data_IF_712294265635
#
_entry.id   IF_712294265635
#
_cell.length_a   1.000
_cell.length_b   1.000
_cell.length_c   1.000
_cell.angle_alpha   90.00
_cell.angle_beta   90.00
_cell.angle_gamma   90.00
#
_symmetry.space_group_name_H-M   'P 1'
#
loop_
_entity.id
_entity.type
_entity.pdbx_description
1 polymer ?
#
# COMPACT_ATOMS: atom_id res chain seq x y z
N UNK A 1 18.06 0.06 -2.07
CA UNK A 1 17.61 0.94 -1.43
C UNK A 1 17.32 1.36 -0.47
N UNK A 2 18.16 2.22 0.97
CA UNK A 2 18.15 1.85 2.04
C UNK A 2 17.01 2.55 2.54
N UNK A 3 16.16 2.84 3.76
CA UNK A 3 15.21 2.95 4.35
C UNK A 3 15.38 4.11 4.75
N UNK A 4 16.59 4.65 5.47
CA UNK A 4 17.50 6.30 6.16
C UNK A 4 17.78 6.83 4.89
N UNK A 5 18.13 6.58 3.65
CA UNK A 5 18.08 7.63 2.59
C UNK A 5 16.65 7.60 2.18
N UNK A 6 15.88 7.31 1.99
CA UNK A 6 14.33 7.36 1.75
C UNK A 6 13.47 8.45 2.61
N UNK A 7 13.74 7.91 3.96
CA UNK A 7 13.37 9.04 5.16
C UNK A 7 13.87 10.43 4.76
N UNK A 8 14.99 10.31 4.29
CA UNK A 8 15.69 11.97 4.16
C UNK A 8 15.01 12.71 2.75
N UNK A 9 14.62 11.87 1.94
CA UNK A 9 13.75 12.62 0.90
C UNK A 9 12.43 13.74 1.10
N UNK A 10 12.78 14.82 0.18
CA UNK A 10 11.66 15.27 0.39
C UNK A 10 10.19 15.15 0.30
N UNK A 11 9.10 15.78 1.36
CA UNK A 11 7.99 14.89 0.86
C UNK A 11 7.32 14.76 -0.48
N UNK A 12 7.43 16.26 -0.98
CA UNK A 12 7.05 16.29 -2.89
C UNK A 12 8.41 16.17 -3.69
N UNK A 13 7.85 14.68 -4.10
CA UNK A 13 8.89 14.49 -5.66
C UNK A 13 7.67 14.18 -6.41
N UNK A 14 8.83 14.52 -8.14
CA UNK A 14 7.77 14.15 -9.09
C UNK A 14 7.16 12.81 -9.10
N UNK A 15 5.67 12.66 -9.91
CA UNK A 15 5.38 11.25 -9.76
C UNK A 15 6.00 10.30 -10.91
N UNK A 16 6.26 10.88 -12.06
CA UNK A 16 7.67 10.15 -12.69
C UNK A 16 9.03 9.09 -11.92
N UNK A 17 9.53 10.48 -10.62
CA UNK A 17 10.98 9.88 -10.09
C UNK A 17 10.07 9.33 -8.91
N UNK A 18 9.08 8.87 -8.45
CA UNK A 18 8.52 8.38 -7.67
C UNK A 18 7.94 6.97 -8.09
N UNK A 19 7.77 6.79 -9.60
CA UNK A 19 7.77 5.61 -9.87
C UNK A 19 8.59 4.91 -10.18
N UNK A 20 9.73 5.52 -10.91
CA UNK A 20 11.07 4.65 -11.10
C UNK A 20 11.48 4.13 -9.57
N UNK A 21 11.32 4.91 -8.16
CA UNK A 21 11.94 4.49 -6.91
C UNK A 21 10.69 3.29 -6.90
N UNK A 22 9.65 3.48 -6.97
CA UNK A 22 8.88 1.99 -6.89
C UNK A 22 8.80 0.80 -7.55
N UNK A 23 9.35 1.04 -8.94
CA UNK A 23 9.60 -0.03 -9.87
C UNK A 23 11.37 -0.33 -9.27
N UNK A 24 11.99 0.29 -8.60
CA UNK A 24 13.43 0.05 -8.02
C UNK A 24 13.47 -0.70 -6.79
N UNK A 25 12.49 -0.42 -5.82
CA UNK A 25 12.09 -1.43 -4.48
C UNK A 25 11.98 -2.61 -5.16
N UNK A 26 10.58 -2.68 -5.33
CA UNK A 26 9.90 -4.27 -6.23
C UNK A 26 11.02 -4.48 -6.96
N UNK A 27 12.11 -4.56 -7.80
CA UNK A 27 12.97 -5.53 -8.30
C UNK A 27 14.55 -5.72 -7.20
N UNK A 28 14.20 -4.97 -6.04
CA UNK A 28 15.45 -5.39 -5.06
C UNK A 28 14.22 -6.43 -3.95
N UNK A 29 13.27 -5.79 -3.82
CA UNK A 29 12.65 -7.49 -2.90
C UNK A 29 12.47 -8.29 -4.05
N UNK A 30 12.11 -8.77 -5.17
CA UNK A 30 11.74 -9.73 -6.02
C UNK A 30 13.18 -10.20 -5.81
N UNK A 31 14.17 -9.89 -6.28
CA UNK A 31 15.56 -10.22 -5.79
C UNK A 31 16.07 -10.49 -4.64
N UNK A 32 15.03 -10.96 -4.04
CA UNK A 32 16.17 -10.81 -2.58
C UNK A 32 17.20 -10.14 -1.91
N UNK A 33 17.00 -8.91 -2.25
CA UNK A 33 18.24 -8.08 -2.07
C UNK A 33 17.94 -7.12 -0.84
N UNK A 34 16.33 -7.17 -0.44
CA UNK A 34 15.70 -6.14 0.77
C UNK A 34 14.99 -7.47 1.42
N UNK A 35 14.68 -7.32 2.71
CA UNK A 35 13.92 -8.15 3.57
C UNK A 35 12.11 -7.66 3.19
N UNK A 36 11.45 -8.52 3.86
CA UNK A 36 10.30 -7.71 3.45
C UNK A 36 9.54 -6.82 5.03
N UNK A 37 10.43 -7.04 5.68
CA UNK A 37 10.16 -5.74 6.82
C UNK A 37 11.21 -3.99 5.89
N UNK A 38 11.90 -4.48 5.31
CA UNK A 38 12.42 -2.72 4.91
C UNK A 38 11.63 -2.76 4.11
N UNK A 39 11.34 -4.09 3.22
CA UNK A 39 10.35 -3.29 1.60
C UNK A 39 9.28 -2.71 2.18
N UNK A 40 8.36 -3.17 2.93
CA UNK A 40 7.26 -2.90 3.60
C UNK A 40 7.46 -1.05 4.23
N UNK A 41 8.21 -1.21 4.50
CA UNK A 41 8.57 0.01 5.10
C UNK A 41 9.27 1.23 3.97
N UNK A 42 9.51 0.82 3.23
CA UNK A 42 10.33 1.94 1.75
C UNK A 42 9.24 2.03 1.80
N UNK A 43 7.90 0.86 0.89
CA UNK A 43 6.89 1.45 0.30
C UNK A 43 5.80 2.11 0.59
N UNK A 44 5.39 1.89 1.89
CA UNK A 44 5.16 3.33 3.32
C UNK A 44 5.60 4.72 2.63
N UNK A 45 7.43 4.47 2.95
CA UNK A 45 7.39 5.74 2.67
C UNK A 45 7.14 6.52 1.54
N UNK A 46 7.19 5.84 0.42
CA UNK A 46 7.04 6.46 -1.24
C UNK A 46 5.94 6.42 -1.40
N UNK A 47 5.08 5.76 -0.68
CA UNK A 47 2.96 6.18 -0.25
C UNK A 47 2.65 7.39 -0.38
N UNK A 48 3.51 8.06 1.21
CA UNK A 48 3.07 8.95 1.93
C UNK A 48 3.65 9.89 0.49
N UNK A 49 4.60 9.89 -0.10
CA UNK A 49 4.88 11.38 -0.88
C UNK A 49 4.41 11.06 -2.60
N UNK A 50 4.05 9.42 -2.66
CA UNK A 50 2.80 9.55 -3.67
C UNK A 50 1.48 10.16 -3.73
N UNK A 51 1.05 10.68 -2.31
CA UNK A 51 -0.29 10.65 -1.84
C UNK A 51 -0.12 12.19 -1.89
N UNK A 52 1.28 13.01 -1.79
CA UNK A 52 1.73 14.46 -2.03
C UNK A 52 1.29 14.51 -3.50
N UNK A 53 1.27 14.26 -3.98
CA UNK A 53 1.34 14.13 -5.64
C UNK A 53 -0.33 14.74 -5.86
N UNK A 54 -1.22 14.09 -5.47
CA UNK A 54 -2.74 13.56 -5.84
C UNK A 54 -2.96 13.42 -7.40
N UNK A 55 -1.85 12.51 -7.26
CA UNK A 55 -1.98 11.69 -8.73
C UNK A 55 -1.98 10.46 -8.74
N UNK A 56 -2.34 9.38 -9.63
CA UNK A 56 -2.49 8.14 -9.26
C UNK A 56 -1.35 7.53 -9.94
N UNK A 57 -0.57 6.72 -9.52
CA UNK A 57 0.61 6.19 -9.56
C UNK A 57 0.43 5.74 -11.15
N UNK A 58 1.69 5.53 -12.07
CA UNK A 58 1.36 4.58 -13.21
C UNK A 58 0.45 3.40 -13.13
N UNK A 59 -0.21 3.02 -13.82
CA UNK A 59 -0.83 1.38 -13.86
C UNK A 59 0.15 0.13 -13.86
N UNK A 60 1.23 0.35 -14.06
CA UNK A 60 1.97 -0.70 -14.43
C UNK A 60 2.62 -0.90 -13.21
N UNK A 61 2.99 0.15 -12.52
CA UNK A 61 3.67 0.12 -11.28
C UNK A 61 2.60 -0.35 -9.99
N UNK A 62 1.73 0.81 -10.07
CA UNK A 62 0.51 0.25 -9.13
C UNK A 62 0.22 -1.05 -9.26
N UNK A 63 -0.33 -2.10 -10.37
CA UNK A 63 -0.48 -3.43 -11.18
C UNK A 63 0.26 -4.26 -10.33
N UNK A 64 1.78 -3.57 -10.05
CA UNK A 64 2.54 -4.63 -9.43
C UNK A 64 3.16 -4.73 -8.20
N UNK A 65 2.72 -3.31 -7.76
CA UNK A 65 3.02 -3.46 -6.06
C UNK A 65 1.23 -4.06 -5.51
N UNK A 66 0.21 -3.80 -6.13
CA UNK A 66 -0.94 -4.62 -5.92
C UNK A 66 -0.82 -6.11 -5.54
N UNK A 67 -0.11 -6.87 -6.40
CA UNK A 67 0.19 -8.37 -7.34
C UNK A 67 1.51 -8.53 -6.12
N UNK A 68 2.15 -7.75 -5.84
CA UNK A 68 3.24 -8.31 -4.40
C UNK A 68 2.61 -8.50 -2.97
N UNK A 69 1.78 -7.24 -2.87
CA UNK A 69 1.29 -6.82 -1.39
C UNK A 69 0.19 -7.71 -1.26
N UNK A 70 -0.51 -8.55 -2.60
CA UNK A 70 -1.83 -9.40 -2.37
C UNK A 70 -0.83 -11.08 -1.92
N UNK A 71 0.25 -10.92 -1.96
CA UNK A 71 1.15 -12.15 -2.05
C UNK A 71 1.43 -12.13 -0.62
N UNK A 72 1.90 -11.19 -0.03
CA UNK A 72 2.26 -10.90 1.34
C UNK A 72 1.20 -10.58 2.00
N UNK A 73 0.23 -10.35 2.27
CA UNK A 73 -0.54 -10.18 3.17
C UNK A 73 -1.20 -11.44 4.11
N UNK A 74 -2.00 -10.89 5.29
CA UNK A 74 -1.63 -11.93 6.49
C UNK A 74 -2.35 -11.46 7.21
N UNK A 75 -3.03 -11.95 8.40
CA UNK A 75 -3.60 -11.88 9.41
C UNK A 75 -3.30 -12.42 11.02
N UNK A 76 -2.02 -12.87 10.89
CA UNK A 76 -1.31 -12.46 11.83
C UNK A 76 0.05 -11.92 12.66
N UNK A 77 -0.32 -10.89 11.91
CA UNK A 77 0.70 -9.57 12.27
C UNK A 77 0.11 -8.18 12.15
N UNK A 78 -0.29 -7.72 13.52
CA UNK A 78 -1.03 -6.42 13.42
C UNK A 78 0.14 -5.21 12.71
N UNK A 79 1.47 -5.26 12.94
CA UNK A 79 2.28 -4.14 12.17
C UNK A 79 2.40 -4.37 10.49
N UNK A 80 2.40 -5.76 10.19
CA UNK A 80 1.95 -6.09 8.98
C UNK A 80 1.13 -5.77 8.33
N UNK A 81 -0.11 -6.04 8.58
CA UNK A 81 -1.60 -5.54 8.64
C UNK A 81 -1.93 -4.25 8.23
N UNK A 82 -1.85 -3.32 9.67
CA UNK A 82 -1.51 -2.10 9.36
C UNK A 82 -1.05 -0.82 8.11
N UNK A 83 0.76 -1.70 8.01
CA UNK A 83 1.21 -0.66 7.06
C UNK A 83 0.62 -1.39 5.69
N UNK A 84 0.01 -2.51 4.94
CA UNK A 84 -0.33 -3.20 3.75
C UNK A 84 -1.03 -2.45 3.84
N UNK A 85 -2.57 -1.85 5.13
CA UNK A 85 -3.67 -1.58 4.74
C UNK A 85 -3.75 0.02 4.48
N UNK A 86 -2.52 0.68 4.83
CA UNK A 86 -2.27 2.08 4.74
C UNK A 86 -1.86 2.29 2.81
N UNK A 87 -1.30 1.58 2.32
CA UNK A 87 -0.47 1.28 1.39
C UNK A 87 -1.81 1.11 0.32
N UNK A 88 -2.15 0.00 0.46
CA UNK A 88 -3.57 -0.56 -0.60
C UNK A 88 -4.32 0.24 -0.77
N UNK A 89 -4.70 0.57 0.74
CA UNK A 89 -5.56 2.04 0.09
C UNK A 89 -5.18 3.32 -0.32
N UNK A 90 -4.05 3.98 -0.28
CA UNK A 90 -3.77 5.17 -0.39
C UNK A 90 -3.28 5.25 -1.66
N UNK A 91 -2.85 3.48 -2.35
CA UNK A 91 -2.34 3.58 -3.86
C UNK A 91 -3.42 3.11 -4.80
N UNK A 92 -4.50 2.65 -3.69
CA UNK A 92 -5.84 2.36 -4.71
C UNK A 92 -5.68 0.22 -5.59
N UNK A 93 -4.83 -0.29 -5.02
CA UNK A 93 -4.50 -0.93 -5.04
C UNK A 93 -5.95 -2.78 -4.82
N UNK A 94 -6.56 -2.39 -5.82
CA UNK A 94 -7.85 -3.60 -6.27
C UNK A 94 -7.75 -4.64 -5.93
N UNK A 95 -6.60 -5.73 -6.27
CA UNK A 95 -6.97 -7.02 -6.20
C UNK A 95 -6.28 -7.43 -4.59
N UNK A 96 -5.59 -6.69 -4.21
CA UNK A 96 -5.07 -6.70 -2.94
C UNK A 96 -6.36 -6.27 -1.97
N UNK A 97 -6.72 -5.23 -2.10
CA UNK A 97 -8.00 -4.85 -1.21
C UNK A 97 -9.56 -5.54 -1.47
N UNK A 98 -9.81 -6.37 -2.51
CA UNK A 98 -10.46 -7.68 -2.68
C UNK A 98 -9.87 -9.06 -1.46
N UNK A 99 -8.68 -9.15 -1.74
CA UNK A 99 -8.04 -10.23 -0.77
C UNK A 99 -8.29 -9.88 0.77
N UNK A 100 -8.22 -8.80 1.21
CA UNK A 100 -8.61 -8.54 2.35
C UNK A 100 -9.89 -8.33 2.67
N UNK A 101 -10.91 -8.20 2.16
CA UNK A 101 -12.15 -8.16 2.43
C UNK A 101 -12.76 -9.52 2.10
N UNK A 102 -11.87 -10.76 1.42
CA UNK A 102 -12.03 -12.20 1.72
C UNK A 102 -11.72 -12.47 2.71
N UNK A 103 -10.77 -12.28 3.55
CA UNK A 103 -9.42 -12.72 4.72
C UNK A 103 -10.94 -12.80 5.85
N UNK A 104 -11.29 -12.04 5.69
CA UNK A 104 -12.48 -11.68 7.16
C UNK A 104 -13.10 -12.89 7.11
N UNK A 105 -13.79 -13.38 6.09
CA UNK A 105 -15.07 -14.63 5.82
C UNK A 105 -14.23 -15.91 6.05
N UNK A 106 -12.57 -16.62 5.61
CA UNK A 106 -12.20 -17.16 5.11
C UNK A 106 -11.25 -17.81 6.77
N UNK A 107 -11.13 -16.88 7.43
CA UNK A 107 -9.63 -16.69 8.63
C UNK A 107 -11.10 -16.38 9.68
N UNK A 108 -10.88 -17.88 10.29
CA UNK A 108 -11.63 -17.42 11.37
C UNK A 108 -11.55 -17.52 12.91
N UNK A 109 -9.97 -17.13 13.10
CA UNK A 109 -9.25 -16.76 14.55
C UNK A 109 -8.01 -15.45 13.90
N UNK A 110 -8.68 -14.71 13.60
CA UNK A 110 -8.15 -13.31 13.46
C UNK A 110 -8.09 -12.85 14.64
N UNK A 111 -7.17 -12.15 15.43
CA UNK A 111 -7.32 -11.59 16.38
C UNK A 111 -8.21 -9.97 16.09
N UNK A 112 -9.03 -9.77 17.64
CA UNK A 112 -9.63 -8.98 17.60
C UNK A 112 -9.23 -7.33 16.90
N UNK A 113 -8.29 -7.04 17.47
CA UNK A 113 -7.46 -5.64 16.63
C UNK A 113 -7.26 -5.83 15.88
N UNK A 114 -6.97 -6.98 14.71
CA UNK A 114 -6.52 -6.87 13.08
C UNK A 114 -7.67 -7.11 12.56
N UNK A 115 -8.65 -7.71 13.44
CA UNK A 115 -9.97 -7.56 12.71
C UNK A 115 -10.84 -6.35 12.53
N UNK A 116 -10.39 -5.74 13.66
CA UNK A 116 -11.43 -4.36 13.74
C UNK A 116 -10.74 -3.28 12.95
N UNK A 117 -9.49 -3.19 12.77
CA UNK A 117 -8.24 -2.42 11.48
C UNK A 117 -8.97 -3.18 10.43
N UNK A 118 -9.19 -4.42 9.85
CA UNK A 118 -9.98 -4.50 8.28
C UNK A 118 -10.90 -4.14 8.14
N UNK A 119 -11.84 -4.55 9.07
CA UNK A 119 -13.43 -3.55 9.31
C UNK A 119 -13.46 -2.02 9.08
N UNK A 120 -12.91 -1.37 9.52
CA UNK A 120 -12.97 0.01 9.75
C UNK A 120 -12.14 0.92 8.30
N UNK A 121 -11.10 -0.12 7.59
CA UNK A 121 -10.72 0.38 6.89
C UNK A 121 -11.55 0.11 5.52
N UNK A 122 -12.44 -1.01 5.89
CA UNK A 122 -12.85 -1.43 4.57
C UNK A 122 -14.27 -0.41 4.74
N UNK A 123 -15.05 -0.20 5.95
CA UNK A 123 -15.63 1.00 5.97
C UNK A 123 -15.56 1.98 5.75
N UNK A 124 -14.02 2.88 6.04
CA UNK A 124 -13.86 3.92 5.51
C UNK A 124 -13.79 3.92 3.84
N UNK A 125 -13.37 2.86 3.08
CA UNK A 125 -12.56 3.03 1.71
C UNK A 125 -14.23 2.98 0.83
N UNK A 126 -15.27 2.07 1.41
CA UNK A 126 -16.68 1.91 0.66
C UNK A 126 -16.00 1.28 -0.83
N UNK A 127 -16.81 1.85 -1.75
CA UNK A 127 -16.41 1.71 -3.38
C UNK A 127 -15.58 2.21 -3.87
N UNK A 128 -14.75 2.71 -3.13
CA UNK A 128 -14.10 3.95 -3.98
C UNK A 128 -12.89 3.52 -4.19
N UNK A 129 -12.08 2.25 -3.64
CA UNK A 129 -10.52 1.91 -4.17
C UNK A 129 -10.07 2.15 -5.31
N UNK A 130 -10.81 2.24 -6.30
CA UNK A 130 -10.19 2.53 -7.69
C UNK A 130 -9.52 4.07 -7.80
N UNK A 131 -9.91 4.95 -6.43
CA UNK A 131 -9.73 6.51 -6.84
C UNK A 131 -9.61 6.86 -5.12
N UNK A 132 -8.63 6.61 -4.66
CA UNK A 132 -7.90 7.08 -3.47
C UNK A 132 -8.38 8.59 -3.13
N UNK A 133 -8.75 9.63 -4.03
CA UNK A 133 -9.11 10.59 -4.25
C UNK A 133 -10.00 11.44 -4.68
N UNK A 134 -11.12 10.30 -4.38
CA UNK A 134 -12.76 10.48 -4.62
C UNK A 134 -13.48 11.86 -4.25
N UNK A 135 -13.02 11.73 -2.63
CA UNK A 135 -13.70 12.95 -1.68
C UNK A 135 -12.55 14.69 -2.35
N UNK A 136 -12.11 14.25 -2.74
CA UNK A 136 -11.35 15.82 -3.60
C UNK A 136 -11.80 16.47 -4.91
N UNK A 137 -12.73 15.44 -5.45
CA UNK A 137 -13.41 15.59 -6.73
C UNK A 137 -14.59 16.55 -6.84
N UNK A 138 -14.98 16.57 -5.39
CA UNK A 138 -16.03 17.66 -4.86
C UNK A 138 -15.46 19.13 -4.86
N UNK A 139 -14.35 19.15 -5.09
CA UNK A 139 -13.70 20.55 -5.20
C UNK A 139 -13.28 20.99 -6.78
N UNK A 140 -13.42 20.06 -7.16
CA UNK A 140 -12.97 20.37 -8.74
C UNK A 140 -14.56 21.15 -9.52
#
# INVERSE_FOLDING_TARGET
>A
MNLKEIEKLPDVLPTETLALMFQNVLNEFNTGKIEKKDFLLILSQLTDRQVMTYELLESEVRNSIDMVLYRLWNTDSYDDVDIILSIVVNLGLKNCFQKIKDSINQDKDIDELILKEIIETIDEVGENISNPYHALERFK
#
